data_IF_215828214770
#
_entry.id   IF_215828214770
#
_cell.length_a   1.000
_cell.length_b   1.000
_cell.length_c   1.000
_cell.angle_alpha   90.00
_cell.angle_beta   90.00
_cell.angle_gamma   90.00
#
_symmetry.space_group_name_H-M   'P 1'
#
loop_
_entity.id
_entity.type
_entity.pdbx_description
1 polymer ?
#
# COMPACT_ATOMS: atom_id res chain seq x y z
N UNK A 1 8.28 15.73 -16.50
CA UNK A 1 8.40 14.94 -15.58
C UNK A 1 9.40 13.54 -15.65
N UNK A 2 10.12 13.16 -14.33
CA UNK A 2 10.83 11.94 -14.97
C UNK A 2 9.78 10.70 -14.81
N UNK A 3 9.58 9.66 -15.98
CA UNK A 3 8.60 8.64 -16.48
C UNK A 3 8.85 7.52 -15.37
N UNK A 4 10.06 7.85 -14.82
CA UNK A 4 10.31 6.63 -13.69
C UNK A 4 10.07 6.83 -12.36
N UNK A 5 9.04 7.35 -12.14
CA UNK A 5 8.86 7.73 -10.95
C UNK A 5 7.17 7.71 -10.66
N UNK A 6 6.85 6.83 -9.46
CA UNK A 6 5.74 6.12 -9.09
C UNK A 6 5.23 6.11 -7.74
N UNK A 7 4.49 6.41 -7.65
CA UNK A 7 3.68 6.02 -6.43
C UNK A 7 2.71 4.72 -6.06
N UNK A 8 2.77 3.88 -5.27
CA UNK A 8 2.33 3.16 -4.52
C UNK A 8 0.51 3.55 -3.31
N UNK A 9 0.03 3.73 -3.71
CA UNK A 9 -1.09 4.11 -2.81
C UNK A 9 -1.76 3.08 -1.89
N UNK A 10 -2.00 3.42 -0.58
CA UNK A 10 -2.77 2.18 -0.08
C UNK A 10 -3.12 2.91 1.43
N UNK A 11 -4.25 2.32 2.21
CA UNK A 11 -4.16 2.40 3.36
C UNK A 11 -3.05 1.95 4.64
N UNK A 12 -2.93 0.40 3.90
CA UNK A 12 -1.57 -0.18 4.78
C UNK A 12 -1.91 -0.25 6.53
N UNK A 13 -2.91 -0.91 6.64
CA UNK A 13 -3.55 -1.14 7.96
C UNK A 13 -3.55 -2.43 8.61
N UNK A 14 -2.06 -3.16 8.62
CA UNK A 14 -1.33 -2.60 8.22
C UNK A 14 -0.50 -3.09 7.68
N UNK A 15 0.98 -2.06 6.97
CA UNK A 15 1.61 -2.99 6.15
C UNK A 15 1.55 -4.83 5.96
N UNK A 16 1.40 -5.46 4.97
CA UNK A 16 1.64 -6.71 4.57
C UNK A 16 2.44 -7.41 3.79
N UNK A 17 2.96 -8.44 4.34
CA UNK A 17 4.17 -9.10 3.17
C UNK A 17 4.06 -9.10 2.06
N UNK A 18 2.30 -8.75 1.58
CA UNK A 18 2.19 -9.05 -0.21
C UNK A 18 2.55 -7.67 -0.66
N UNK A 19 2.30 -6.56 0.29
CA UNK A 19 2.66 -4.83 0.40
C UNK A 19 4.04 -5.24 0.12
N UNK A 20 5.03 -5.85 0.89
CA UNK A 20 5.81 -5.61 0.93
C UNK A 20 6.89 -6.50 -0.43
N UNK A 21 6.36 -7.20 -0.96
CA UNK A 21 6.11 -8.13 -2.26
C UNK A 21 6.51 -6.91 -3.40
N UNK A 22 5.23 -6.63 -3.39
CA UNK A 22 4.86 -5.80 -4.37
C UNK A 22 5.84 -4.38 -4.60
N UNK A 23 5.92 -3.77 -3.48
CA UNK A 23 7.01 -2.62 -2.95
C UNK A 23 8.43 -2.76 -4.03
N UNK A 24 8.67 -4.34 -3.34
CA UNK A 24 10.40 -4.69 -3.56
C UNK A 24 10.23 -4.54 -5.47
N UNK A 25 9.47 -5.40 -5.67
CA UNK A 25 9.83 -5.30 -7.17
C UNK A 25 9.32 -4.08 -8.09
N UNK A 26 8.32 -3.42 -7.68
CA UNK A 26 7.63 -2.45 -7.89
C UNK A 26 8.95 -1.15 -8.00
N UNK A 27 10.28 -1.03 -6.81
CA UNK A 27 11.34 -0.68 -6.83
C UNK A 27 12.34 -0.79 -8.04
N UNK A 28 12.31 -2.30 -8.80
CA UNK A 28 13.50 -2.46 -9.34
C UNK A 28 12.81 -2.12 -11.01
N UNK A 29 11.10 -1.50 -11.05
CA UNK A 29 11.20 -0.95 -12.22
C UNK A 29 11.19 0.52 -12.60
N UNK A 30 10.77 1.08 -11.59
CA UNK A 30 11.32 2.71 -11.12
C UNK A 30 12.36 3.13 -10.60
N UNK A 31 12.85 3.89 -10.99
CA UNK A 31 13.86 4.84 -10.60
C UNK A 31 13.64 5.63 -8.86
N UNK A 32 11.99 5.66 -8.73
CA UNK A 32 12.16 6.75 -7.49
C UNK A 32 10.15 6.00 -7.40
N UNK A 33 10.04 4.83 -6.14
CA UNK A 33 8.85 5.06 -5.69
C UNK A 33 8.50 5.33 -4.19
N UNK A 34 7.32 6.23 -4.45
CA UNK A 34 6.72 6.89 -2.96
C UNK A 34 5.73 5.60 -2.09
N UNK A 35 5.78 5.03 -1.63
CA UNK A 35 4.75 4.46 -0.54
C UNK A 35 4.01 5.44 -0.14
N UNK A 36 2.60 5.58 -0.42
CA UNK A 36 1.86 6.59 -0.05
C UNK A 36 0.66 6.32 1.19
N UNK A 37 0.70 6.16 1.88
CA UNK A 37 -0.37 5.68 2.97
C UNK A 37 -1.39 7.43 3.10
N UNK A 38 -2.69 6.61 2.74
CA UNK A 38 -3.45 7.34 3.00
C UNK A 38 -4.27 7.25 4.48
N UNK A 39 -4.71 8.47 4.31
CA UNK A 39 -5.46 9.27 5.59
C UNK A 39 -6.46 7.98 5.89
N UNK A 40 -7.70 8.06 5.27
CA UNK A 40 -8.67 7.74 4.50
C UNK A 40 -9.12 7.44 6.19
N UNK A 41 -9.93 8.57 6.79
CA UNK A 41 -10.52 8.31 8.00
C UNK A 41 -11.92 8.05 7.86
N UNK A 42 -12.96 7.61 6.41
CA UNK A 42 -13.96 7.33 6.66
C UNK A 42 -13.66 5.46 6.67
N UNK A 43 -12.63 5.10 6.74
CA UNK A 43 -12.34 3.34 6.88
C UNK A 43 -12.14 3.01 8.16
N UNK A 44 -12.25 4.02 9.48
CA UNK A 44 -11.69 3.97 10.99
C UNK A 44 -10.52 3.04 11.06
N UNK A 45 -9.74 3.59 10.49
CA UNK A 45 -8.46 2.36 10.51
C UNK A 45 -7.95 2.20 11.93
N UNK A 46 -7.64 1.13 12.05
CA UNK A 46 -6.90 0.04 13.36
C UNK A 46 -5.69 1.15 13.99
N UNK A 47 -4.54 1.71 13.05
CA UNK A 47 -3.86 2.17 13.26
C UNK A 47 -3.82 4.24 13.05
N UNK A 48 -3.20 4.52 13.72
CA UNK A 48 -3.51 6.11 13.30
C UNK A 48 -2.34 6.73 11.95
N UNK A 49 -2.52 7.22 10.79
CA UNK A 49 -2.15 7.26 10.03
C UNK A 49 -0.06 7.50 10.16
N UNK A 50 0.41 8.29 11.67
CA UNK A 50 1.93 8.22 11.83
C UNK A 50 2.22 6.73 12.27
N UNK A 51 1.30 5.81 12.73
CA UNK A 51 1.34 4.59 13.29
C UNK A 51 2.04 3.82 11.58
N UNK A 52 1.51 3.82 11.35
CA UNK A 52 1.31 3.32 9.76
C UNK A 52 2.41 3.48 8.94
N UNK A 53 2.44 5.03 8.86
CA UNK A 53 3.64 5.71 8.31
C UNK A 53 4.99 5.01 9.09
N UNK A 54 4.89 4.79 10.25
CA UNK A 54 6.54 4.25 10.80
C UNK A 54 6.75 2.91 10.62
N UNK A 55 6.10 2.17 10.88
CA UNK A 55 5.72 0.39 10.51
C UNK A 55 6.06 0.70 9.28
N UNK A 56 5.46 1.29 8.11
CA UNK A 56 5.77 1.38 6.50
C UNK A 56 7.29 1.11 6.60
N UNK A 57 7.90 2.41 6.95
CA UNK A 57 9.09 2.50 6.86
C UNK A 57 10.47 1.79 7.78
N UNK A 58 9.92 1.26 8.64
CA UNK A 58 10.56 0.38 9.30
C UNK A 58 10.55 -1.19 8.74
N UNK A 59 9.28 -1.38 7.74
CA UNK A 59 9.19 -2.75 7.13
C UNK A 59 9.81 -2.54 5.57
N UNK A 60 10.20 -1.47 5.43
CA UNK A 60 10.65 -1.02 3.93
C UNK A 60 11.89 -0.63 4.11
N UNK A 61 12.58 -0.66 5.11
CA UNK A 61 14.12 -0.06 5.48
C UNK A 61 15.26 -0.50 4.25
N UNK A 62 15.06 -1.73 4.01
CA UNK A 62 15.97 -2.41 3.00
C UNK A 62 15.49 -2.12 1.71
N UNK A 63 14.72 -1.26 0.87
CA UNK A 63 14.51 -1.23 -0.24
C UNK A 63 14.87 0.50 -0.43
N UNK A 64 15.97 0.43 -1.24
CA UNK A 64 16.83 1.62 -1.19
C UNK A 64 16.38 2.78 -1.78
N UNK A 65 15.28 2.53 -2.64
CA UNK A 65 14.86 4.13 -3.70
C UNK A 65 13.58 3.77 -3.32
N UNK A 66 12.66 3.43 -2.22
CA UNK A 66 11.38 4.12 -1.68
C UNK A 66 11.11 5.07 -0.30
N UNK A 67 10.46 5.81 -0.94
CA UNK A 67 10.31 6.65 0.39
C UNK A 67 8.74 6.75 1.18
N UNK A 68 8.58 6.93 2.04
CA UNK A 68 7.13 6.51 2.67
C UNK A 68 7.04 7.90 3.54
N UNK A 69 5.69 7.82 2.72
CA UNK A 69 4.89 9.40 2.89
C UNK A 69 3.44 9.57 3.02
N UNK A 70 2.91 9.80 4.41
CA UNK A 70 1.60 10.27 4.46
C UNK A 70 0.42 11.35 3.47
N UNK A 71 -0.66 11.04 3.43
CA UNK A 71 -1.06 12.00 2.88
C UNK A 71 -2.50 11.94 3.15
N UNK A 72 -3.33 12.15 2.42
CA UNK A 72 -4.65 13.47 2.45
C UNK A 72 -5.21 13.56 0.85
N UNK A 73 -6.87 13.35 0.64
CA UNK A 73 -7.29 13.76 -0.67
C UNK A 73 -6.93 13.02 -1.59
N UNK A 74 -7.09 13.31 -2.89
CA UNK A 74 -7.25 12.76 -3.76
C UNK A 74 -5.26 12.19 -4.48
N UNK A 75 -5.40 10.62 -4.51
CA UNK A 75 -3.85 10.27 -4.99
C UNK A 75 -3.16 10.84 -6.26
N UNK A 76 -4.64 11.15 -7.07
CA UNK A 76 -3.69 11.98 -8.41
C UNK A 76 -2.96 13.01 -8.06
N UNK A 77 -3.72 14.36 -7.24
CA UNK A 77 -3.26 15.58 -6.87
C UNK A 77 -1.61 15.26 -5.88
N UNK A 78 -2.01 14.52 -5.24
CA UNK A 78 -0.73 13.72 -4.30
C UNK A 78 0.59 13.51 -5.57
N UNK A 79 0.22 12.60 -6.35
CA UNK A 79 1.22 12.25 -7.40
C UNK A 79 1.54 13.55 -8.51
N UNK A 80 1.17 14.20 -8.32
CA UNK A 80 0.97 15.73 -9.35
C UNK A 80 1.88 16.18 -8.49
N UNK A 81 1.62 16.91 -6.98
CA UNK A 81 2.63 17.63 -6.54
C UNK A 81 3.70 16.80 -6.00
N UNK A 82 3.92 15.92 -6.25
CA UNK A 82 4.83 14.97 -5.35
C UNK A 82 6.32 14.40 -7.05
N UNK A 83 5.49 15.06 -8.07
CA UNK A 83 6.21 14.74 -9.35
C UNK A 83 6.26 13.30 -10.32
N UNK A 84 5.51 12.66 -9.17
CA UNK A 84 5.56 11.15 -9.56
C UNK A 84 4.71 10.64 -10.90
N UNK A 85 4.87 10.22 -12.03
CA UNK A 85 4.32 10.13 -13.66
C UNK A 85 3.32 8.96 -13.28
N UNK A 86 3.23 7.64 -12.19
CA UNK A 86 2.68 6.49 -12.56
C UNK A 86 2.35 6.15 -11.49
N UNK A 87 0.62 5.54 -10.86
CA UNK A 87 0.13 5.02 -10.16
C UNK A 87 0.31 3.50 -9.94
N UNK A 88 1.03 3.20 -8.77
CA UNK A 88 1.06 1.63 -9.23
C UNK A 88 -0.04 1.02 -8.26
N UNK A 89 -1.03 0.05 -8.74
CA UNK A 89 -1.77 -0.69 -8.03
C UNK A 89 -1.71 -2.33 -8.02
N UNK A 90 -1.95 -2.73 -7.06
CA UNK A 90 -2.40 -4.44 -6.56
C UNK A 90 -3.26 -4.56 -7.54
N UNK A 91 -3.07 -5.77 -8.37
CA UNK A 91 -4.38 -6.49 -8.07
C UNK A 91 -4.30 -8.29 -7.93
N UNK A 92 -5.34 -8.58 -6.79
CA UNK A 92 -5.21 -9.76 -5.86
C UNK A 92 -6.15 -10.65 -6.83
N UNK A 93 -7.52 -10.29 -7.31
CA UNK A 93 -8.51 -11.29 -7.84
C UNK A 93 -9.52 -10.36 -8.72
N UNK A 94 -10.49 -11.18 -9.68
CA UNK A 94 -11.02 -10.68 -10.74
C UNK A 94 -12.31 -9.48 -10.36
N UNK A 95 -12.67 -9.58 -8.66
CA UNK A 95 -13.60 -8.33 -8.32
C UNK A 95 -12.56 -7.01 -7.99
N UNK A 96 -11.35 -7.37 -8.05
CA UNK A 96 -10.35 -5.87 -7.43
C UNK A 96 -10.74 -5.43 -8.78
N UNK A 97 -10.39 -6.07 -10.25
CA UNK A 97 -10.19 -5.59 -11.61
C UNK A 97 -11.24 -4.76 -11.72
N UNK A 98 -12.23 -5.04 -11.76
CA UNK A 98 -13.28 -4.21 -12.05
C UNK A 98 -13.24 -2.59 -11.70
N UNK A 99 -13.35 -2.58 -10.31
CA UNK A 99 -13.21 -1.02 -9.89
C UNK A 99 -11.92 -0.62 -9.64
N UNK A 100 -10.46 -1.36 -9.77
CA UNK A 100 -8.96 -0.48 -10.07
C UNK A 100 -9.07 -0.08 -11.63
N UNK A 101 -9.96 -0.78 -12.27
CA UNK A 101 -10.63 -0.46 -13.61
C UNK A 101 -11.13 0.95 -13.89
N UNK A 102 -12.08 1.12 -13.21
CA UNK A 102 -12.80 2.09 -13.00
C UNK A 102 -12.09 3.35 -12.75
N UNK A 103 -11.14 2.97 -11.33
CA UNK A 103 -10.43 4.32 -10.85
C UNK A 103 -9.75 4.53 -11.35
N UNK A 104 -9.01 3.51 -12.36
CA UNK A 104 -7.59 4.29 -13.51
C UNK A 104 -8.28 5.28 -14.15
N UNK A 105 -9.59 4.93 -14.74
CA UNK A 105 -10.04 5.79 -15.76
C UNK A 105 -10.41 7.26 -15.36
N UNK A 106 -10.98 6.89 -14.47
CA UNK A 106 -11.43 8.49 -13.33
C UNK A 106 -10.08 9.30 -13.42
N UNK A 107 -9.27 8.90 -12.99
CA UNK A 107 -7.62 9.11 -12.82
C UNK A 107 -7.32 10.00 -13.89
N UNK A 108 -7.41 9.12 -14.93
CA UNK A 108 -6.50 9.53 -16.24
C UNK A 108 -7.39 10.75 -16.75
N UNK A 109 -8.99 10.39 -16.67
CA UNK A 109 -9.58 11.98 -16.85
C UNK A 109 -9.52 13.30 -15.96
N UNK A 110 -9.07 13.02 -14.78
CA UNK A 110 -8.67 13.87 -13.84
C UNK A 110 -7.16 14.32 -13.78
N UNK A 111 -6.34 13.68 -14.67
CA UNK A 111 -4.72 13.93 -14.70
C UNK A 111 -4.53 13.18 -15.88
N UNK A 112 -4.14 13.40 -16.84
CA UNK A 112 -3.98 12.59 -18.05
C UNK A 112 -2.75 12.72 -18.03
N UNK A 113 -1.83 13.51 -17.54
CA UNK A 113 -0.20 13.14 -17.65
C UNK A 113 0.04 11.90 -16.51
N UNK A 114 -0.67 11.59 -15.48
CA UNK A 114 -0.11 10.45 -15.09
C UNK A 114 -0.99 8.90 -15.16
N UNK A 115 -0.18 8.64 -15.36
CA UNK A 115 -0.53 6.57 -15.65
C UNK A 115 -0.61 5.80 -14.90
N UNK A 116 -1.93 4.84 -15.10
CA UNK A 116 -1.87 3.28 -13.81
C UNK A 116 -1.25 2.67 -14.72
N UNK A 117 -0.41 2.01 -13.65
CA UNK A 117 0.07 0.23 -14.02
C UNK A 117 -0.18 -0.63 -12.83
N UNK A 118 -1.08 -1.59 -13.19
CA UNK A 118 -1.35 -2.60 -11.99
C UNK A 118 -0.31 -4.07 -12.14
N UNK A 119 -0.19 -4.27 -10.81
CA UNK A 119 0.93 -5.35 -11.19
C UNK A 119 0.24 -6.62 -9.85
N UNK A 120 0.55 -7.72 -10.36
CA UNK A 120 -0.05 -8.97 -9.98
C UNK A 120 1.02 -9.44 -8.49
N UNK A 121 0.36 -9.41 -7.47
CA UNK A 121 0.95 -10.21 -6.29
C UNK A 121 1.59 -11.67 -6.42
N UNK A 122 2.65 -11.86 -5.81
CA UNK A 122 2.95 -13.59 -5.89
C UNK A 122 1.99 -14.54 -5.60
N UNK A 123 1.91 -15.97 -6.28
CA UNK A 123 0.90 -17.05 -5.76
C UNK A 123 0.32 -16.51 -4.20
N UNK A 124 1.56 -17.11 -3.34
CA UNK A 124 1.66 -17.00 -2.07
C UNK A 124 0.98 -15.99 -1.25
N UNK A 125 0.84 -14.99 -1.83
CA UNK A 125 0.33 -13.35 -1.25
C UNK A 125 -1.14 -13.10 -1.57
N UNK A 126 -1.49 -13.86 -2.98
CA UNK A 126 -2.64 -13.70 -3.59
C UNK A 126 -4.29 -13.40 -2.26
N UNK A 127 -3.74 -13.98 -1.25
CA UNK A 127 -5.28 -14.57 -0.50
C UNK A 127 -4.60 -13.55 0.79
N UNK A 128 -3.88 -12.79 0.84
CA UNK A 128 -3.57 -12.05 1.91
C UNK A 128 -4.21 -10.53 1.49
N UNK A 129 -4.73 -10.19 2.98
CA UNK A 129 -5.41 -8.46 3.29
C UNK A 129 -5.34 -8.07 4.31
N UNK A 130 -4.79 -6.93 4.50
CA UNK A 130 -4.66 -6.07 5.91
C UNK A 130 -6.19 -6.52 6.81
N UNK A 131 -7.26 -6.92 6.37
CA UNK A 131 -8.54 -6.98 6.81
C UNK A 131 -8.81 -8.47 7.62
N UNK A 132 -8.44 -8.88 6.57
CA UNK A 132 -8.33 -10.46 7.40
C UNK A 132 -7.38 -10.78 8.30
N UNK A 133 -5.67 -10.03 8.38
CA UNK A 133 -4.65 -10.21 9.11
C UNK A 133 -5.44 -9.79 10.18
N UNK A 134 -6.03 -8.08 10.64
CA UNK A 134 -6.76 -7.25 11.75
C UNK A 134 -7.62 -8.70 12.05
N UNK A 135 -8.68 -8.91 11.75
CA UNK A 135 -9.36 -10.26 12.12
C UNK A 135 -8.65 -11.16 13.06
N UNK A 136 -8.08 -11.74 12.25
CA UNK A 136 -7.51 -12.95 12.78
C UNK A 136 -6.49 -12.24 14.39
N UNK A 137 -5.69 -11.46 14.07
CA UNK A 137 -4.64 -10.94 15.46
C UNK A 137 -5.32 -10.53 16.38
N UNK A 138 -6.77 -9.42 16.23
CA UNK A 138 -7.85 -9.27 16.78
C UNK A 138 -8.06 -10.23 18.05
N UNK A 139 -8.87 -11.82 17.17
CA UNK A 139 -9.01 -12.82 17.83
C UNK A 139 -7.73 -13.98 18.45
N UNK A 140 -6.74 -13.20 18.49
CA UNK A 140 -5.17 -14.12 19.09
C UNK A 140 -5.01 -14.87 17.98
N UNK A 141 -5.10 -15.44 16.79
CA UNK A 141 -4.33 -15.94 15.62
C UNK A 141 -3.30 -15.97 15.39
N UNK A 142 -2.59 -16.51 14.85
CA UNK A 142 -1.07 -16.45 14.40
C UNK A 142 -0.57 -16.01 12.98
N UNK A 143 -0.18 -14.20 13.38
CA UNK A 143 -0.49 -13.71 11.48
C UNK A 143 1.16 -13.60 11.56
N UNK A 144 1.94 -14.52 11.69
CA UNK A 144 3.64 -14.66 11.44
C UNK A 144 4.46 -14.37 10.25
N UNK A 145 3.07 -15.36 9.58
CA UNK A 145 3.59 -15.43 7.96
C UNK A 145 2.63 -14.53 7.00
N UNK A 146 2.13 -13.62 7.51
CA UNK A 146 1.07 -12.94 6.98
C UNK A 146 2.00 -11.11 6.89
N UNK A 147 2.83 -11.22 8.05
CA UNK A 147 3.53 -9.68 8.25
C UNK A 147 4.91 -9.69 8.84
N UNK A 148 5.72 -8.13 8.74
CA UNK A 148 6.50 -8.59 9.03
C UNK A 148 6.73 -8.34 10.71
N UNK A 149 7.89 -8.95 11.38
CA UNK A 149 7.79 -9.37 13.23
C UNK A 149 7.40 -7.64 13.65
N UNK A 150 7.84 -7.03 13.16
CA UNK A 150 7.63 -5.49 13.72
C UNK A 150 5.99 -5.21 13.86
N UNK A 151 5.14 -5.35 12.16
CA UNK A 151 3.81 -5.57 12.75
C UNK A 151 3.32 -6.29 13.30
N UNK A 152 3.60 -7.57 13.69
CA UNK A 152 2.93 -8.17 14.61
C UNK A 152 3.30 -8.34 16.03
N UNK A 153 4.14 -7.33 16.53
CA UNK A 153 4.13 -6.65 17.42
C UNK A 153 3.08 -5.57 17.70
N UNK A 154 2.91 -4.98 17.05
CA UNK A 154 2.26 -3.63 17.14
C UNK A 154 0.78 -4.17 17.08
N UNK A 155 -0.05 -5.14 16.06
CA UNK A 155 -1.15 -5.85 16.55
C UNK A 155 -1.27 -6.60 17.47
N UNK A 156 -0.21 -7.28 18.52
CA UNK A 156 -0.62 -8.21 19.55
C UNK A 156 -1.42 -6.46 20.72
N UNK A 157 -0.90 -5.52 20.35
CA UNK A 157 -1.12 -4.58 21.45
C UNK A 157 -2.55 -4.50 21.55
N UNK A 158 -3.18 -5.05 20.32
CA UNK A 158 -4.60 -4.37 19.81
C UNK A 158 -5.83 -5.80 19.95
N UNK A 159 -5.40 -7.15 20.71
CA UNK A 159 -5.98 -8.15 20.74
C UNK A 159 -6.83 -8.01 21.60
N UNK A 160 -8.09 -8.65 21.75
CA UNK A 160 -9.27 -8.67 22.57
C UNK A 160 -9.09 -9.82 23.31
N UNK A 161 -8.65 -10.30 24.85
CA UNK A 161 -8.57 -10.81 25.80
C UNK A 161 -9.66 -10.68 26.13
#
# INVERSE_FOLDING_TARGET
>A
MNKRTAVYPGTFDPITNGHHDLVRRAASIFDRLVVAVAANPNKAPMFSLEERVDMARRVLVDVRNVEVMGYSGLTVEFARQNRLAVIVRGLRAVSDFEFEFQLANMSRHLTPEIESVFMTPQEQYTFISSTLVREIAVLGGNVSEFVHPIVELELKKHRKI
#
